data_IF_255564296554
#
_entry.id   IF_255564296554
#
_cell.length_a   1.000
_cell.length_b   1.000
_cell.length_c   1.000
_cell.angle_alpha   90.00
_cell.angle_beta   90.00
_cell.angle_gamma   90.00
#
_symmetry.space_group_name_H-M   'P 1'
#
loop_
_entity.id
_entity.type
_entity.pdbx_description
1 polymer ?
#
# COMPACT_ATOMS: atom_id res chain seq x y z
N UNK A 1 -5.06 -34.43 -23.42
CA UNK A 1 -4.60 -32.78 -23.51
C UNK A 1 -3.71 -32.52 -22.73
N UNK A 2 -2.51 -31.94 -22.78
CA UNK A 2 -1.22 -31.72 -21.47
C UNK A 2 -1.91 -30.42 -21.44
N UNK A 3 -1.84 -30.58 -19.91
CA UNK A 3 -2.37 -29.12 -19.46
C UNK A 3 -1.00 -28.33 -19.36
N UNK A 4 -1.53 -27.28 -20.18
CA UNK A 4 -0.15 -25.80 -20.14
C UNK A 4 -0.20 -25.59 -18.90
N UNK A 5 0.88 -25.52 -18.45
CA UNK A 5 1.03 -25.39 -16.95
C UNK A 5 1.38 -23.95 -16.93
N UNK A 6 0.72 -23.19 -16.61
CA UNK A 6 0.82 -21.68 -16.25
C UNK A 6 1.96 -21.39 -15.30
N UNK A 7 3.25 -21.56 -16.17
CA UNK A 7 4.38 -21.21 -14.60
C UNK A 7 4.49 -19.97 -14.02
N UNK A 8 4.01 -18.86 -14.90
CA UNK A 8 3.64 -16.96 -14.12
C UNK A 8 2.78 -17.60 -13.18
N UNK A 9 1.34 -17.97 -13.14
CA UNK A 9 0.09 -18.70 -12.34
C UNK A 9 0.85 -19.27 -11.05
N UNK A 10 1.42 -20.27 -11.44
CA UNK A 10 2.48 -21.10 -10.19
C UNK A 10 3.06 -20.31 -9.27
N UNK A 11 4.11 -19.51 -9.94
CA UNK A 11 4.78 -18.61 -9.66
C UNK A 11 4.10 -17.54 -8.46
N UNK A 12 2.82 -16.44 -9.25
CA UNK A 12 2.24 -16.23 -8.32
C UNK A 12 1.39 -17.05 -6.97
N UNK A 13 1.38 -17.88 -7.26
CA UNK A 13 0.57 -18.98 -6.06
C UNK A 13 1.61 -19.04 -5.10
N UNK A 14 2.41 -19.79 -5.54
CA UNK A 14 3.99 -19.70 -4.38
C UNK A 14 4.08 -18.09 -4.06
N UNK A 15 3.82 -16.92 -4.19
CA UNK A 15 4.48 -16.12 -4.06
C UNK A 15 2.76 -15.19 -2.88
N UNK A 16 2.00 -15.92 -2.89
CA UNK A 16 0.91 -15.37 -2.09
C UNK A 16 0.92 -16.08 -1.18
N UNK A 17 0.82 -17.95 -0.96
CA UNK A 17 1.16 -18.13 0.29
C UNK A 17 2.49 -17.42 0.76
N UNK A 18 4.17 -17.84 0.63
CA UNK A 18 4.32 -17.13 0.95
C UNK A 18 4.46 -15.63 1.28
N UNK A 19 4.03 -14.50 1.17
CA UNK A 19 3.37 -13.59 1.76
C UNK A 19 2.20 -13.87 2.65
N UNK A 20 1.63 -14.51 3.00
CA UNK A 20 0.72 -14.66 3.95
C UNK A 20 1.31 -15.66 5.25
N UNK A 21 2.68 -16.62 4.72
CA UNK A 21 3.45 -16.45 5.77
C UNK A 21 4.26 -15.74 6.48
N UNK A 22 4.77 -14.59 6.14
CA UNK A 22 5.68 -13.91 5.77
C UNK A 22 5.27 -12.64 6.70
N UNK A 23 3.75 -12.34 6.79
CA UNK A 23 2.85 -11.38 7.59
C UNK A 23 2.85 -11.78 8.60
N UNK A 24 2.21 -13.50 9.06
CA UNK A 24 1.98 -14.43 10.24
C UNK A 24 3.13 -14.75 11.38
N UNK A 25 4.42 -14.94 10.81
CA UNK A 25 5.70 -15.31 11.01
C UNK A 25 6.85 -14.08 11.13
N UNK A 26 6.79 -13.37 10.32
CA UNK A 26 8.07 -12.73 9.61
C UNK A 26 8.70 -13.43 8.40
N UNK A 27 9.66 -12.72 8.01
CA UNK A 27 10.76 -13.23 6.91
C UNK A 27 11.63 -14.28 7.30
N UNK A 28 12.22 -14.04 8.29
CA UNK A 28 13.21 -14.52 9.17
C UNK A 28 12.86 -16.74 9.64
N UNK A 29 11.29 -16.34 10.03
CA UNK A 29 11.27 -17.85 10.18
C UNK A 29 10.27 -18.56 9.05
N UNK A 30 10.24 -17.54 7.99
CA UNK A 30 9.51 -18.26 6.58
C UNK A 30 10.60 -19.36 5.94
N UNK A 31 10.50 -21.11 5.90
CA UNK A 31 10.85 -21.32 5.16
C UNK A 31 10.67 -22.14 3.52
N UNK A 32 11.28 -22.42 2.74
CA UNK A 32 10.76 -23.61 1.72
C UNK A 32 10.26 -24.54 1.90
N UNK A 33 9.90 -25.40 2.71
CA UNK A 33 9.81 -26.42 3.22
C UNK A 33 8.03 -26.16 3.38
N UNK A 34 8.03 -24.81 4.32
CA UNK A 34 7.04 -24.72 4.86
C UNK A 34 5.83 -24.02 3.70
N UNK A 35 6.66 -23.38 2.70
CA UNK A 35 5.57 -22.52 1.68
C UNK A 35 5.51 -23.96 0.58
N UNK A 36 6.56 -24.76 0.11
CA UNK A 36 5.95 -25.84 -0.39
C UNK A 36 4.62 -27.00 0.45
N UNK A 37 4.49 -27.54 1.29
CA UNK A 37 3.69 -27.52 2.34
C UNK A 37 2.61 -26.74 2.25
N UNK A 38 2.09 -25.30 2.64
CA UNK A 38 1.00 -24.62 2.39
C UNK A 38 0.66 -24.28 0.86
N UNK A 39 1.71 -24.92 0.08
CA UNK A 39 1.10 -24.81 -1.99
C UNK A 39 0.87 -26.12 -2.31
N UNK A 40 0.81 -27.40 -1.63
CA UNK A 40 0.68 -28.15 -1.97
C UNK A 40 2.27 -28.91 -3.09
N UNK A 41 3.29 -28.37 -3.20
CA UNK A 41 3.89 -28.08 -4.51
C UNK A 41 5.16 -29.32 -3.39
N UNK A 42 6.42 -29.60 -4.18
CA UNK A 42 7.05 -29.98 -3.92
C UNK A 42 8.14 -29.20 -3.37
N UNK A 43 9.28 -29.11 -2.59
CA UNK A 43 10.81 -27.94 -2.21
C UNK A 43 11.31 -27.99 -3.53
N UNK A 44 11.46 -28.67 -4.57
CA UNK A 44 12.12 -29.08 -5.61
C UNK A 44 11.14 -27.98 -6.61
N UNK A 45 10.05 -28.21 -7.11
CA UNK A 45 8.87 -27.45 -7.58
C UNK A 45 9.19 -25.54 -7.11
N UNK A 46 8.79 -25.53 -5.64
CA UNK A 46 9.39 -24.09 -4.88
C UNK A 46 10.54 -23.54 -5.59
N UNK A 47 11.74 -24.46 -4.98
CA UNK A 47 13.28 -23.85 -5.63
C UNK A 47 13.27 -23.86 -7.63
N UNK A 48 12.77 -24.47 -7.61
CA UNK A 48 12.67 -23.98 -9.07
C UNK A 48 12.09 -22.79 -9.72
N UNK A 49 10.92 -22.19 -8.79
CA UNK A 49 10.36 -20.42 -9.15
C UNK A 49 11.19 -19.77 -8.40
N UNK A 50 11.82 -19.96 -7.43
CA UNK A 50 12.48 -19.15 -6.13
C UNK A 50 14.43 -19.42 -6.13
N UNK A 51 14.99 -18.79 -6.62
CA UNK A 51 16.37 -19.11 -6.21
C UNK A 51 16.84 -19.13 -5.16
N UNK A 52 15.82 -17.82 -3.80
CA UNK A 52 16.24 -17.70 -2.50
C UNK A 52 14.56 -16.95 -1.85
N UNK A 53 14.75 -16.60 -0.74
CA UNK A 53 13.56 -15.80 0.02
C UNK A 53 13.56 -14.48 -0.57
N UNK A 54 14.39 -13.67 -0.32
CA UNK A 54 14.65 -12.72 -1.68
C UNK A 54 13.75 -12.13 -2.68
N UNK A 55 14.23 -13.36 -3.59
CA UNK A 55 13.28 -13.13 -4.91
C UNK A 55 11.98 -13.42 -4.24
N UNK A 56 11.64 -14.13 -3.88
CA UNK A 56 9.96 -14.80 -3.19
C UNK A 56 9.65 -13.19 -2.57
N UNK A 57 10.27 -12.54 -1.56
CA UNK A 57 9.92 -11.09 -0.75
C UNK A 57 9.53 -9.89 -1.75
N UNK A 58 10.53 -10.06 -3.19
CA UNK A 58 10.68 -9.16 -3.66
C UNK A 58 9.04 -9.45 -4.35
N UNK A 59 8.85 -10.39 -5.06
CA UNK A 59 7.39 -10.81 -5.67
C UNK A 59 5.92 -10.76 -4.74
N UNK A 60 6.39 -11.04 -3.51
CA UNK A 60 5.36 -10.64 -2.45
C UNK A 60 4.99 -9.39 -2.27
N UNK A 61 6.13 -8.54 -1.86
CA UNK A 61 6.02 -7.08 -2.10
C UNK A 61 5.45 -6.24 -3.56
N UNK A 62 5.71 -6.87 -4.69
CA UNK A 62 4.84 -6.83 -5.71
C UNK A 62 3.65 -6.82 -6.02
N UNK A 63 3.20 -8.02 -5.46
CA UNK A 63 1.97 -8.55 -5.54
C UNK A 63 1.24 -7.52 -4.29
N UNK A 64 1.44 -7.67 -3.38
CA UNK A 64 0.80 -6.22 -2.62
C UNK A 64 0.59 -5.21 -3.00
N UNK A 65 1.54 -4.34 -3.59
CA UNK A 65 1.58 -3.27 -4.23
C UNK A 65 0.53 -3.57 -5.11
N UNK A 66 0.48 -4.03 -6.30
CA UNK A 66 -0.49 -4.38 -7.23
C UNK A 66 -1.93 -4.48 -6.65
N UNK A 67 -2.25 -5.12 -5.34
CA UNK A 67 -3.47 -5.19 -5.22
C UNK A 67 -3.86 -4.00 -4.30
N UNK A 68 -3.16 -3.05 -3.67
CA UNK A 68 -3.18 -2.04 -3.67
C UNK A 68 -3.52 -1.04 -3.95
N UNK A 69 -3.04 -1.18 -5.20
CA UNK A 69 -3.30 -0.36 -6.55
C UNK A 69 -4.73 -0.55 -7.27
N UNK A 70 -4.91 -1.45 -7.39
CA UNK A 70 -6.04 -1.84 -7.81
C UNK A 70 -7.46 -1.77 -6.89
N UNK A 71 -7.10 -1.76 -5.60
CA UNK A 71 -8.31 -0.97 -4.67
C UNK A 71 -8.28 0.49 -4.70
N UNK A 72 -7.07 1.21 -4.91
CA UNK A 72 -7.56 3.00 -5.33
C UNK A 72 -7.90 2.87 -6.51
N UNK A 73 -7.79 2.51 -7.71
CA UNK A 73 -8.19 2.57 -9.36
C UNK A 73 -9.79 2.12 -9.21
N UNK A 74 -10.04 1.21 -8.23
CA UNK A 74 -11.61 0.57 -8.59
C UNK A 74 -12.44 1.80 -6.80
N UNK A 75 -11.64 3.16 -6.38
CA UNK A 75 -12.22 4.24 -5.43
C UNK A 75 -12.95 4.97 -7.00
N UNK A 76 -14.72 5.05 -6.71
CA UNK A 76 -15.31 5.84 -7.57
C UNK A 76 -15.83 6.89 -6.35
N UNK A 77 -16.28 7.85 -7.48
CA UNK A 77 -16.87 9.30 -6.98
C UNK A 77 -15.63 10.52 -8.08
N UNK A 78 -15.74 11.69 -7.70
CA UNK A 78 -15.17 12.71 -7.73
C UNK A 78 -14.76 13.82 -6.36
N UNK A 79 -13.81 14.85 -7.09
CA UNK A 79 -12.97 15.46 -6.25
C UNK A 79 -12.49 15.12 -5.28
N UNK A 80 -12.65 15.44 -3.46
CA UNK A 80 -12.44 15.24 -2.56
C UNK A 80 -12.81 13.69 -2.07
N UNK A 81 -13.71 13.05 -2.55
CA UNK A 81 -14.46 12.05 -2.21
C UNK A 81 -13.30 10.86 -2.81
N UNK A 82 -13.42 10.93 -4.19
CA UNK A 82 -12.47 9.70 -4.91
C UNK A 82 -11.27 10.23 -4.24
N UNK A 83 -10.45 11.46 -4.00
CA UNK A 83 -9.35 11.30 -2.87
C UNK A 83 -9.10 10.50 -1.77
N UNK A 84 -10.33 11.01 -0.69
CA UNK A 84 -10.55 10.33 0.25
C UNK A 84 -10.52 8.62 0.58
N UNK A 85 -11.53 8.21 -0.83
CA UNK A 85 -11.21 6.62 -0.60
C UNK A 85 -9.93 6.26 -1.51
N UNK A 86 -9.43 6.93 -2.29
CA UNK A 86 -8.23 5.88 -2.69
C UNK A 86 -6.92 6.15 -1.52
N UNK A 87 -7.55 7.15 -0.68
CA UNK A 87 -6.25 7.09 0.33
C UNK A 87 -6.54 5.62 1.39
N UNK A 88 -8.29 5.96 1.42
CA UNK A 88 -8.44 4.58 2.61
C UNK A 88 -8.09 2.91 2.13
N UNK A 89 -7.64 3.09 0.61
CA UNK A 89 -7.45 2.27 -0.05
C UNK A 89 -6.47 1.33 0.45
N UNK A 90 -5.05 2.38 1.03
CA UNK A 90 -3.76 2.13 1.46
C UNK A 90 -4.27 1.67 2.81
N UNK A 91 -4.85 1.64 3.63
CA UNK A 91 -5.06 2.26 5.31
C UNK A 91 -5.27 0.37 5.35
N UNK A 92 -4.72 -0.16 6.66
CA UNK A 92 -4.99 -1.52 6.97
C UNK A 92 -6.35 -1.88 7.67
N UNK A 93 -7.36 -1.15 6.93
CA UNK A 93 -8.92 -1.61 6.96
C UNK A 93 -9.50 -2.74 7.98
N UNK A 94 -8.72 -3.93 6.83
CA UNK A 94 -9.20 -5.16 7.14
C UNK A 94 -7.93 -5.85 6.94
N UNK A 95 -8.31 -7.79 7.11
CA UNK A 95 -7.24 -8.58 7.10
C UNK A 95 -6.34 -8.70 6.01
N UNK A 96 -6.97 -8.38 5.16
CA UNK A 96 -6.14 -8.55 3.12
C UNK A 96 -5.09 -7.50 2.96
N UNK A 97 -5.66 -6.01 3.73
CA UNK A 97 -4.59 -4.87 3.62
C UNK A 97 -3.51 -4.99 4.45
N UNK A 98 -4.55 -5.36 5.91
CA UNK A 98 -3.15 -5.61 7.02
C UNK A 98 -2.21 -6.73 6.60
N UNK A 99 -2.97 -7.86 5.94
CA UNK A 99 -1.45 -8.67 5.54
C UNK A 99 -0.29 -8.25 4.45
N UNK A 100 -0.91 -6.93 3.32
CA UNK A 100 -0.14 -6.65 2.52
C UNK A 100 1.31 -5.45 3.20
N UNK A 101 0.40 -4.50 4.99
CA UNK A 101 1.37 -3.86 5.33
C UNK A 101 2.47 -4.73 6.26
N UNK A 102 2.12 -5.83 6.41
CA UNK A 102 2.73 -6.91 7.07
C UNK A 102 4.01 -7.10 5.97
N UNK A 103 3.59 -7.60 4.85
CA UNK A 103 4.60 -8.02 4.30
C UNK A 103 5.59 -6.42 3.56
N UNK A 104 4.99 -5.77 3.74
CA UNK A 104 5.37 -4.21 3.12
C UNK A 104 6.59 -3.69 4.70
N UNK A 105 6.08 -4.01 5.57
CA UNK A 105 7.05 -3.93 6.65
C UNK A 105 8.29 -4.44 6.24
N UNK A 106 8.17 -5.93 6.50
CA UNK A 106 9.01 -7.13 5.84
C UNK A 106 10.11 -6.57 5.17
N UNK A 107 9.41 -5.90 3.97
CA UNK A 107 10.17 -5.30 2.29
C UNK A 107 11.32 -4.60 2.96
N UNK A 108 10.90 -3.19 3.81
CA UNK A 108 11.48 -1.98 4.06
C UNK A 108 12.42 -2.47 5.35
N UNK A 109 12.33 -3.32 5.83
CA UNK A 109 13.57 -4.11 7.10
C UNK A 109 14.60 -4.02 5.98
N UNK A 110 14.56 -4.89 4.55
CA UNK A 110 15.89 -5.29 4.00
C UNK A 110 16.19 -4.46 3.12
N UNK A 111 15.16 -3.36 2.66
CA UNK A 111 15.37 -2.50 1.77
C UNK A 111 15.84 -1.37 2.22
N UNK A 112 16.14 -0.53 3.49
CA UNK A 112 16.79 0.07 4.96
C UNK A 112 18.20 -0.69 4.30
N UNK A 113 18.84 -1.94 4.12
CA UNK A 113 20.23 -1.96 4.14
C UNK A 113 20.76 -2.52 3.11
N UNK A 114 19.67 -2.70 1.90
CA UNK A 114 20.24 -3.63 0.41
C UNK A 114 20.17 -2.98 -0.78
N UNK A 115 20.86 -2.61 -1.56
CA UNK A 115 20.74 -1.59 -2.39
C UNK A 115 19.43 -1.89 -3.32
N UNK A 116 19.77 -3.33 -4.38
CA UNK A 116 18.48 -4.02 -4.86
C UNK A 116 17.04 -3.00 -4.24
N UNK A 117 16.76 -3.82 -3.05
CA UNK A 117 15.44 -3.74 -2.24
C UNK A 117 15.23 -2.07 -2.00
N UNK A 118 16.05 -1.50 -1.76
CA UNK A 118 16.34 0.24 -2.09
C UNK A 118 16.04 0.76 -3.00
N UNK A 119 16.06 0.35 -4.17
CA UNK A 119 16.19 1.00 -5.36
C UNK A 119 14.23 0.44 -5.84
N UNK A 120 14.31 -0.51 -5.61
CA UNK A 120 12.86 -1.09 -5.47
C UNK A 120 11.86 -0.05 -4.57
N UNK A 121 12.03 0.05 -3.40
CA UNK A 121 11.52 0.80 -2.75
C UNK A 121 11.28 2.64 -3.05
N UNK A 122 12.12 3.14 -3.46
CA UNK A 122 12.53 4.29 -4.30
C UNK A 122 11.94 4.66 -5.22
N UNK A 123 11.88 3.63 -6.24
CA UNK A 123 11.24 3.94 -7.67
C UNK A 123 9.65 3.59 -7.18
N UNK A 124 9.03 2.51 -6.31
CA UNK A 124 7.92 2.56 -5.65
C UNK A 124 7.27 3.47 -4.94
N UNK A 125 8.03 4.11 -4.44
CA UNK A 125 7.68 5.65 -3.75
C UNK A 125 7.50 6.56 -4.70
N UNK A 126 8.29 7.21 -5.50
CA UNK A 126 8.06 7.91 -6.56
C UNK A 126 6.96 7.83 -7.10
N UNK A 127 6.27 6.29 -7.53
CA UNK A 127 4.64 6.07 -8.51
C UNK A 127 3.80 6.46 -7.36
N UNK A 128 4.10 6.06 -6.18
CA UNK A 128 3.00 6.75 -5.29
C UNK A 128 2.61 8.19 -4.66
N UNK A 129 3.59 8.51 -4.84
CA UNK A 129 3.90 9.75 -4.90
C UNK A 129 3.06 10.59 -5.89
N UNK A 130 3.41 10.72 -7.04
CA UNK A 130 3.07 10.78 -8.52
C UNK A 130 1.52 10.11 -8.31
N UNK A 131 0.86 9.75 -8.19
CA UNK A 131 -0.19 8.82 -8.37
C UNK A 131 -1.46 10.46 -7.19
N UNK A 132 -0.33 10.18 -5.86
CA UNK A 132 -1.06 10.94 -5.17
C UNK A 132 -1.47 11.98 -5.35
N UNK A 133 -0.26 12.81 -5.72
CA UNK A 133 -0.02 14.60 -6.70
C UNK A 133 -1.54 14.58 -7.15
N UNK A 134 -1.37 14.00 -8.37
CA UNK A 134 -2.92 13.72 -9.20
C UNK A 134 -4.28 13.59 -8.61
N UNK A 135 -4.18 12.77 -7.61
CA UNK A 135 -5.44 12.85 -7.23
C UNK A 135 -5.62 14.04 -6.16
N UNK A 136 -4.51 14.53 -5.44
CA UNK A 136 -4.52 15.96 -4.46
C UNK A 136 -5.28 17.12 -5.69
N UNK A 137 -4.21 17.07 -6.64
CA UNK A 137 -4.45 18.03 -8.07
C UNK A 137 -6.23 17.95 -8.31
N UNK A 138 -6.67 17.06 -8.66
CA UNK A 138 -7.76 16.77 -9.33
C UNK A 138 -8.86 16.80 -8.32
N UNK A 139 -8.40 16.54 -6.69
CA UNK A 139 -9.85 16.83 -5.77
C UNK A 139 -9.88 18.45 -5.75
N UNK A 140 -8.82 18.86 -5.65
CA UNK A 140 -8.85 20.42 -5.13
C UNK A 140 -8.51 21.70 -6.05
N UNK A 141 -8.31 21.56 -7.14
CA UNK A 141 -7.59 22.38 -8.37
C UNK A 141 -6.36 22.89 -7.97
N UNK A 142 -5.57 22.22 -7.30
CA UNK A 142 -3.92 22.54 -6.56
C UNK A 142 -3.07 23.14 -7.80
N UNK A 143 -2.49 23.74 -7.65
CA UNK A 143 -1.15 23.95 -8.53
C UNK A 143 -0.20 22.68 -8.44
N UNK A 144 0.56 22.50 -9.34
CA UNK A 144 1.63 21.25 -9.20
C UNK A 144 2.32 21.04 -7.73
N UNK A 145 2.73 22.32 -7.51
CA UNK A 145 3.89 22.75 -6.50
C UNK A 145 2.79 22.50 -4.61
N UNK A 146 1.95 22.99 -4.89
CA UNK A 146 0.84 23.00 -3.52
C UNK A 146 0.29 21.17 -3.42
N UNK A 147 0.13 20.83 -4.66
CA UNK A 147 -0.73 19.52 -4.89
C UNK A 147 0.62 18.59 -4.45
N UNK A 148 1.80 18.90 -4.56
CA UNK A 148 3.24 17.85 -3.98
C UNK A 148 3.20 18.17 -2.72
N UNK A 149 3.11 19.37 -2.04
CA UNK A 149 3.35 19.45 -0.73
C UNK A 149 2.24 18.57 0.22
N UNK A 150 1.07 18.89 -0.47
CA UNK A 150 -0.49 18.16 0.16
C UNK A 150 -0.22 16.54 0.08
N UNK A 151 0.65 15.78 -0.79
CA UNK A 151 0.52 14.83 -1.26
C UNK A 151 1.44 13.88 -0.27
N UNK A 152 2.41 14.84 -0.43
CA UNK A 152 3.73 14.20 0.99
C UNK A 152 3.42 13.99 2.31
N UNK A 153 2.32 15.29 2.42
CA UNK A 153 1.67 15.08 4.15
C UNK A 153 0.83 13.75 3.75
N UNK A 154 -0.08 13.58 3.58
CA UNK A 154 -1.02 12.63 2.82
C UNK A 154 -0.13 11.32 3.36
N UNK A 155 0.61 11.29 2.56
CA UNK A 155 1.00 10.16 2.81
C UNK A 155 2.18 9.65 3.90
N UNK A 156 2.82 10.85 4.36
CA UNK A 156 3.22 10.62 5.64
C UNK A 156 2.42 10.47 6.79
N UNK A 157 1.23 10.77 6.78
CA UNK A 157 -0.12 10.92 8.03
C UNK A 157 -0.62 9.19 7.62
N UNK A 158 -0.74 9.17 6.25
CA UNK A 158 -1.30 7.45 6.04
C UNK A 158 -0.10 6.33 6.55
N UNK A 159 1.19 6.54 6.50
CA UNK A 159 2.24 5.66 6.81
C UNK A 159 2.55 6.00 8.59
N UNK A 160 2.31 6.86 9.24
CA UNK A 160 1.75 7.14 10.47
C UNK A 160 0.94 6.06 10.89
N UNK A 161 -0.58 6.29 10.32
CA UNK A 161 -1.99 5.85 10.53
C UNK A 161 -1.43 4.20 10.68
N UNK A 162 -1.22 3.98 9.70
CA UNK A 162 -1.09 2.73 9.26
C UNK A 162 -0.17 1.64 9.92
N UNK A 163 0.79 2.30 10.20
CA UNK A 163 1.81 1.92 11.57
C UNK A 163 1.53 1.52 12.59
N UNK A 164 0.75 2.88 13.07
CA UNK A 164 -0.10 2.43 14.68
C UNK A 164 -1.23 1.49 14.54
N UNK A 165 -1.58 1.28 13.35
CA UNK A 165 -3.10 0.17 13.18
C UNK A 165 -2.04 -1.07 13.06
N UNK A 166 -1.16 -1.29 12.62
CA UNK A 166 -0.36 -2.44 12.38
C UNK A 166 0.09 -3.10 13.78
N UNK A 167 0.46 -2.19 14.58
CA UNK A 167 1.56 -2.82 15.75
C UNK A 167 0.14 -2.46 16.81
N UNK A 168 -0.72 -1.78 16.78
CA UNK A 168 -1.87 -2.25 17.83
C UNK A 168 -2.97 -1.83 17.22
N UNK A 169 -3.95 -3.07 16.80
CA UNK A 169 -4.95 -3.20 15.91
C UNK A 169 -6.19 -2.73 16.76
N UNK A 170 -6.25 -3.10 18.40
CA UNK A 170 -7.22 -3.17 18.94
C UNK A 170 -7.41 -1.56 19.45
N UNK A 171 -6.02 -0.65 19.80
CA UNK A 171 -6.54 0.63 20.01
C UNK A 171 -6.86 1.55 18.13
N UNK A 172 -6.57 1.00 17.28
CA UNK A 172 -6.33 1.53 16.21
C UNK A 172 -7.74 1.09 15.00
N UNK A 173 -8.67 0.73 15.49
CA UNK A 173 -9.52 0.43 14.82
C UNK A 173 -9.76 0.90 13.73
N UNK A 174 -10.62 0.28 12.75
CA UNK A 174 -10.80 0.83 10.93
C UNK A 174 -11.98 2.33 11.64
N UNK A 175 -12.23 2.53 11.86
CA UNK A 175 -13.03 3.51 12.51
C UNK A 175 -12.07 4.84 12.87
N UNK A 176 -11.53 4.40 13.67
CA UNK A 176 -10.06 5.43 14.39
C UNK A 176 -9.22 5.57 12.88
N UNK A 177 -8.68 4.65 12.29
CA UNK A 177 -8.26 4.94 11.13
C UNK A 177 -8.93 6.20 10.04
N UNK A 178 -10.07 5.91 9.87
CA UNK A 178 -10.78 7.00 8.99
C UNK A 178 -11.12 8.14 9.58
N UNK A 179 -11.34 8.01 11.08
CA UNK A 179 -11.37 9.58 11.54
C UNK A 179 -10.19 10.33 11.92
N UNK A 180 -9.18 9.58 11.88
CA UNK A 180 -7.77 10.15 11.66
C UNK A 180 -7.71 10.90 9.88
N UNK A 181 -7.58 9.71 9.15
CA UNK A 181 -7.62 10.25 8.16
C UNK A 181 -8.56 11.43 7.43
N UNK A 182 -9.95 11.53 8.19
CA UNK A 182 -10.57 12.59 7.54
C UNK A 182 -10.00 13.89 8.49
N UNK A 183 -9.69 13.72 9.87
CA UNK A 183 -8.75 15.10 10.12
C UNK A 183 -7.60 15.53 9.07
N UNK A 184 -6.55 15.09 8.64
CA UNK A 184 -6.01 15.52 7.77
C UNK A 184 -6.40 15.92 6.53
N UNK A 185 -7.12 15.10 5.83
CA UNK A 185 -7.55 15.75 4.57
C UNK A 185 -8.86 16.78 4.77
N UNK A 186 -9.04 17.37 6.11
CA UNK A 186 -10.00 18.63 6.09
C UNK A 186 -8.56 19.79 6.48
N UNK A 187 -7.05 19.28 6.71
CA UNK A 187 -6.23 20.57 6.75
C UNK A 187 -5.78 20.70 5.21
N UNK A 188 -6.11 19.63 4.74
CA UNK A 188 -5.56 20.13 3.14
C UNK A 188 -6.43 20.26 2.43
N UNK A 189 -7.91 20.46 2.26
CA UNK A 189 -8.87 21.07 1.95
C UNK A 189 -9.03 22.59 1.61
N UNK A 190 -8.53 23.33 0.82
CA UNK A 190 -8.56 24.47 0.29
C UNK A 190 -9.79 25.30 1.13
N UNK A 191 -9.11 26.31 2.41
CA UNK A 191 -10.04 27.19 2.98
C UNK A 191 -11.10 28.43 2.18
N UNK A 192 -11.36 28.04 1.39
CA UNK A 192 -12.18 28.56 0.01
C UNK A 192 -13.46 28.93 0.61
N UNK A 193 -13.49 29.43 1.80
CA UNK A 193 -15.26 30.13 2.50
C UNK A 193 -15.12 31.45 3.38
N UNK A 194 -13.58 32.16 3.52
CA UNK A 194 -13.65 33.02 4.46
C UNK A 194 -13.46 34.07 3.66
N UNK A 195 -12.58 34.24 2.49
CA UNK A 195 -13.01 35.51 1.37
C UNK A 195 -13.95 35.78 0.23
N UNK A 196 -14.48 34.75 0.39
CA UNK A 196 -16.41 35.34 -0.56
C UNK A 196 -16.77 36.12 0.04
N UNK A 197 -17.08 35.82 1.48
CA UNK A 197 -17.65 36.51 2.59
C UNK A 197 -17.68 37.93 3.11
N UNK A 198 -16.32 38.10 2.73
CA UNK A 198 -15.82 39.99 3.14
C UNK A 198 -15.94 40.58 2.05
N UNK A 199 -15.82 39.91 0.69
CA UNK A 199 -15.72 40.95 -0.65
C UNK A 199 -17.40 40.80 -0.71
N UNK A 200 -18.16 40.50 -0.05
CA UNK A 200 -19.50 40.50 -0.68
C UNK A 200 -20.63 41.36 -0.07
N UNK A 201 -19.96 42.12 1.45
CA UNK A 201 -20.81 42.75 2.55
C UNK A 201 -21.01 44.32 2.20
N UNK A 202 -20.64 45.25 0.83
CA UNK A 202 -20.07 46.61 0.99
C UNK A 202 -21.24 46.43 -0.39
N UNK A 203 -22.60 46.45 -0.13
CA UNK A 203 -23.52 47.76 -1.21
C UNK A 203 -24.59 48.00 -0.07
#
# INVERSE_FOLDING_TARGET
MPIVVDHEQRRREVAEVAADLIARRGLERVTVREIAAATGFSTTVVSHYFKDKRELLMLAYRLAAARARRRIDAARGDGVQRLRLSVEAILPLDEASRRDWSVWLAFWSVAATDAEFGAEQRRRSRETLDLMRRLVAGALGAQDADATAAAERLLTAVYGIAMQAVFDPARWPAKRQRDALAAELATIAPRNDVRRRAAGGSR
#
